data_IF_170640505105
#
_entry.id   IF_170640505105
#
_cell.length_a   1.000
_cell.length_b   1.000
_cell.length_c   1.000
_cell.angle_alpha   90.00
_cell.angle_beta   90.00
_cell.angle_gamma   90.00
#
_symmetry.space_group_name_H-M   'P 1'
#
loop_
_entity.id
_entity.type
_entity.pdbx_description
1 polymer ?
#
# COMPACT_ATOMS: atom_id res chain seq x y z
N UNK A 1 -29.79 -7.02 -9.14
CA UNK A 1 -29.15 -8.23 -9.00
C UNK A 1 -29.85 -8.54 -7.14
N UNK A 2 -29.52 -9.82 -6.85
CA UNK A 2 -30.10 -10.79 -5.47
C UNK A 2 -29.14 -11.33 -5.13
N UNK A 3 -28.37 -11.11 -3.49
CA UNK A 3 -27.35 -11.75 -3.12
C UNK A 3 -27.66 -13.30 -2.71
N UNK A 4 -27.24 -14.35 -3.15
CA UNK A 4 -27.29 -15.51 -2.53
C UNK A 4 -26.34 -16.02 -1.52
N UNK A 5 -27.07 -16.93 -0.22
CA UNK A 5 -25.89 -18.07 0.45
C UNK A 5 -25.56 -18.97 0.72
N UNK A 6 -25.09 -19.90 0.83
CA UNK A 6 -25.05 -21.03 1.29
C UNK A 6 -24.63 -21.57 2.25
N UNK A 7 -25.12 -22.15 3.47
CA UNK A 7 -24.75 -22.32 4.85
C UNK A 7 -23.57 -23.50 5.03
N UNK A 8 -22.53 -23.26 5.60
CA UNK A 8 -21.45 -23.78 5.59
C UNK A 8 -21.68 -25.38 5.37
N UNK A 9 -21.97 -25.63 6.29
CA UNK A 9 -23.13 -27.46 6.56
C UNK A 9 -23.33 -28.18 4.28
N UNK A 10 -23.53 -27.23 3.93
CA UNK A 10 -23.97 -27.63 2.32
C UNK A 10 -22.54 -26.92 1.69
N UNK A 11 -21.93 -26.12 2.16
CA UNK A 11 -21.36 -25.51 1.30
C UNK A 11 -20.26 -26.57 -0.33
N UNK A 12 -20.02 -27.81 0.32
CA UNK A 12 -19.19 -28.95 -0.51
C UNK A 12 -19.88 -29.06 -1.27
N UNK A 13 -21.65 -29.57 -1.40
CA UNK A 13 -22.18 -29.85 -2.14
C UNK A 13 -22.36 -28.67 -3.47
N UNK A 14 -22.46 -27.70 -3.16
CA UNK A 14 -22.58 -26.59 -4.34
C UNK A 14 -21.48 -26.07 -4.71
N UNK A 15 -20.10 -25.77 -3.65
CA UNK A 15 -18.90 -25.09 -4.27
C UNK A 15 -18.49 -25.07 -5.50
N UNK A 16 -18.90 -26.76 -5.92
CA UNK A 16 -17.70 -27.36 -7.10
C UNK A 16 -19.28 -27.15 -8.20
N UNK A 17 -20.23 -26.81 -8.44
CA UNK A 17 -21.26 -26.75 -9.62
C UNK A 17 -21.56 -25.39 -10.00
N UNK A 18 -21.41 -24.56 -9.02
CA UNK A 18 -20.95 -22.82 -9.36
C UNK A 18 -20.04 -22.26 -9.88
N UNK A 19 -20.35 -22.10 -11.24
CA UNK A 19 -18.97 -21.38 -12.17
C UNK A 19 -19.32 -20.24 -12.72
N UNK A 20 -18.91 -19.09 -12.30
CA UNK A 20 -19.23 -17.41 -13.05
C UNK A 20 -19.01 -17.80 -14.20
N UNK A 21 -20.34 -16.83 -14.44
CA UNK A 21 -20.83 -16.61 -15.81
C UNK A 21 -21.78 -17.52 -16.75
N UNK A 22 -22.24 -18.62 -15.67
CA UNK A 22 -22.50 -19.65 -16.42
C UNK A 22 -24.16 -19.58 -16.00
N UNK A 23 -25.11 -19.93 -16.28
CA UNK A 23 -26.69 -19.79 -16.20
C UNK A 23 -27.02 -20.67 -15.43
N UNK A 24 -28.18 -21.16 -14.49
CA UNK A 24 -28.71 -21.94 -13.50
C UNK A 24 -30.02 -21.92 -13.25
N UNK A 25 -31.01 -22.44 -13.31
CA UNK A 25 -32.30 -22.56 -12.90
C UNK A 25 -32.40 -23.40 -11.37
N UNK A 26 -32.59 -22.63 -10.45
CA UNK A 26 -32.53 -22.77 -8.98
C UNK A 26 -34.23 -22.85 -8.39
N UNK A 27 -33.89 -24.15 -7.81
CA UNK A 27 -35.27 -24.05 -7.44
C UNK A 27 -35.70 -24.28 -5.37
N UNK A 28 -36.56 -24.53 -5.22
CA UNK A 28 -36.31 -24.98 -3.59
C UNK A 28 -35.53 -24.34 -3.21
N UNK A 29 -35.47 -22.92 -2.94
CA UNK A 29 -34.78 -22.15 -2.26
C UNK A 29 -35.49 -21.39 -1.17
N UNK A 30 -34.60 -20.30 0.13
CA UNK A 30 -35.46 -20.03 0.90
C UNK A 30 -35.54 -18.03 0.58
N UNK A 31 -36.48 -17.30 0.74
CA UNK A 31 -36.40 -15.99 0.58
C UNK A 31 -36.00 -15.38 1.93
N UNK A 32 -35.20 -14.26 1.85
CA UNK A 32 -34.97 -14.03 3.71
C UNK A 32 -34.36 -12.74 3.27
N UNK A 33 -34.69 -11.91 4.34
CA UNK A 33 -33.70 -10.48 4.54
C UNK A 33 -32.53 -10.30 4.29
N UNK A 34 -31.73 -10.07 3.19
CA UNK A 34 -30.84 -9.53 3.25
C UNK A 34 -30.36 -8.73 4.69
N UNK A 35 -28.59 -9.30 4.69
CA UNK A 35 -27.82 -8.84 5.69
C UNK A 35 -28.08 -7.10 5.77
N UNK A 36 -27.85 -6.59 6.49
CA UNK A 36 -27.80 -5.11 6.84
C UNK A 36 -26.77 -4.50 6.56
N UNK A 37 -25.27 -5.49 6.92
CA UNK A 37 -23.88 -5.20 6.63
C UNK A 37 -23.34 -5.85 5.31
N UNK A 38 -22.48 -5.46 4.73
CA UNK A 38 -21.61 -5.55 3.79
C UNK A 38 -22.30 -6.09 2.66
N UNK A 39 -23.60 -5.16 2.11
CA UNK A 39 -24.33 -5.71 0.91
C UNK A 39 -23.68 -4.82 0.04
N UNK A 40 -23.81 -6.18 -1.08
CA UNK A 40 -23.25 -5.96 -2.55
C UNK A 40 -24.61 -5.75 -3.32
N UNK A 41 -25.45 -6.06 -3.26
CA UNK A 41 -27.12 -5.71 -3.55
C UNK A 41 -27.78 -4.36 -3.06
N UNK A 42 -28.53 -4.01 -3.15
CA UNK A 42 -29.39 -3.17 -2.58
C UNK A 42 -30.85 -4.02 -2.49
N UNK A 43 -31.24 -5.22 -2.88
CA UNK A 43 -32.27 -5.41 -2.78
C UNK A 43 -32.79 -6.31 -1.30
N UNK A 44 -33.74 -6.02 -0.48
CA UNK A 44 -34.67 -6.34 0.55
C UNK A 44 -33.89 -7.32 1.20
N UNK A 45 -34.33 -8.27 -0.29
CA UNK A 45 -34.10 -9.73 0.04
C UNK A 45 -32.99 -10.47 -0.63
N UNK A 46 -32.51 -11.59 0.06
CA UNK A 46 -32.24 -12.59 -0.08
C UNK A 46 -32.01 -14.20 -0.61
N UNK A 47 -31.54 -14.80 -1.75
CA UNK A 47 -31.36 -16.39 -1.64
C UNK A 47 -30.51 -17.13 -0.16
N UNK A 48 -31.14 -17.98 0.06
CA UNK A 48 -30.26 -18.82 1.62
C UNK A 48 -30.98 -20.27 0.88
N UNK A 49 -29.77 -20.94 0.39
CA UNK A 49 -29.58 -21.90 0.10
C UNK A 49 -30.17 -23.38 0.97
N UNK A 50 -31.16 -24.01 0.70
CA UNK A 50 -31.80 -25.21 1.71
C UNK A 50 -31.35 -26.96 1.15
N UNK A 51 -32.30 -27.67 2.02
CA UNK A 51 -32.05 -28.74 1.98
C UNK A 51 -32.24 -29.38 0.53
N UNK A 52 -34.16 -28.92 -0.18
CA UNK A 52 -34.77 -29.03 -1.30
C UNK A 52 -33.93 -28.15 -2.39
N UNK A 53 -33.03 -27.14 -2.26
CA UNK A 53 -32.46 -26.41 -3.38
C UNK A 53 -31.97 -27.72 -4.31
N UNK A 54 -32.53 -27.06 -5.64
CA UNK A 54 -31.81 -27.57 -6.50
C UNK A 54 -31.33 -27.28 -7.72
N UNK A 55 -30.24 -27.38 -8.13
CA UNK A 55 -29.53 -26.36 -9.61
C UNK A 55 -29.23 -27.10 -10.43
N UNK A 56 -29.49 -26.67 -11.89
CA UNK A 56 -29.60 -27.40 -13.02
C UNK A 56 -28.54 -26.11 -14.20
N UNK A 57 -27.53 -26.74 -14.07
CA UNK A 57 -27.14 -25.96 -14.94
C UNK A 57 -27.22 -25.89 -16.85
N UNK A 58 -27.42 -24.54 -17.25
CA UNK A 58 -28.48 -24.82 -18.41
C UNK A 58 -27.09 -24.73 -19.71
N UNK A 59 -27.24 -25.87 -19.96
CA UNK A 59 -26.25 -25.68 -21.68
C UNK A 59 -26.08 -25.06 -22.95
N UNK A 60 -27.42 -24.13 -23.01
CA UNK A 60 -27.56 -23.31 -23.77
C UNK A 60 -28.27 -22.45 -23.97
N UNK A 61 -27.80 -21.06 -23.71
CA UNK A 61 -28.81 -19.75 -23.42
C UNK A 61 -28.31 -18.95 -24.38
N UNK A 62 -29.20 -18.00 -25.18
CA UNK A 62 -29.17 -16.82 -25.70
C UNK A 62 -29.06 -15.92 -25.19
N UNK A 63 -28.97 -15.79 -23.89
CA UNK A 63 -29.18 -14.66 -22.85
C UNK A 63 -27.74 -15.04 -22.21
N UNK A 64 -27.15 -13.81 -22.50
CA UNK A 64 -25.49 -13.40 -22.03
C UNK A 64 -25.97 -12.75 -20.63
N UNK A 65 -25.30 -13.29 -19.54
CA UNK A 65 -25.25 -12.47 -18.14
C UNK A 65 -24.21 -11.79 -18.27
N UNK A 66 -24.41 -10.16 -17.79
CA UNK A 66 -23.92 -8.82 -18.03
C UNK A 66 -22.48 -9.18 -16.68
N UNK A 67 -21.07 -9.33 -17.30
CA UNK A 67 -20.01 -9.56 -16.64
C UNK A 67 -19.23 -8.36 -15.98
N UNK A 68 -19.91 -7.54 -16.32
CA UNK A 68 -19.66 -6.00 -15.60
C UNK A 68 -20.80 -5.01 -15.12
N UNK A 69 -20.72 -4.96 -13.86
CA UNK A 69 -22.44 -4.05 -13.38
C UNK A 69 -21.29 -3.55 -11.88
N UNK A 70 -20.79 -2.62 -12.29
CA UNK A 70 -20.17 -2.12 -10.99
C UNK A 70 -20.95 -0.97 -10.59
N UNK A 71 -21.07 -0.64 -8.91
CA UNK A 71 -21.73 0.64 -8.37
C UNK A 71 -20.38 1.38 -8.04
N UNK A 72 -20.11 2.51 -8.43
CA UNK A 72 -19.18 3.19 -8.60
C UNK A 72 -19.91 4.76 -7.60
N UNK A 73 -19.04 4.91 -6.94
CA UNK A 73 -19.70 6.47 -5.79
C UNK A 73 -18.42 7.10 -5.73
N UNK A 74 -18.85 8.59 -5.71
CA UNK A 74 -18.19 9.40 -5.42
C UNK A 74 -17.15 9.78 -4.20
N UNK A 75 -16.26 10.25 -4.03
CA UNK A 75 -15.46 10.81 -2.92
C UNK A 75 -16.20 10.65 -2.12
N UNK A 76 -17.45 12.05 -1.62
CA UNK A 76 -18.44 12.42 -0.83
C UNK A 76 -19.25 11.16 -0.50
N UNK A 77 -19.72 10.71 -1.47
CA UNK A 77 -20.66 9.52 -1.18
C UNK A 77 -20.01 8.45 0.11
N UNK A 78 -18.75 8.02 -0.52
CA UNK A 78 -17.55 7.02 -0.03
C UNK A 78 -17.72 7.89 0.98
N UNK A 79 -17.11 9.31 1.72
CA UNK A 79 -17.12 9.56 2.68
C UNK A 79 -18.56 9.36 4.03
N UNK A 80 -19.72 9.42 3.63
CA UNK A 80 -21.13 9.70 3.90
C UNK A 80 -20.87 7.98 4.55
N UNK A 81 -20.56 6.89 3.85
CA UNK A 81 -20.93 5.87 3.54
C UNK A 81 -19.79 5.09 4.87
N UNK A 82 -18.72 5.76 5.19
CA UNK A 82 -17.47 5.28 5.82
C UNK A 82 -18.25 5.06 7.18
N UNK A 83 -17.07 4.21 8.13
CA UNK A 83 -17.46 3.29 9.31
C UNK A 83 -18.96 2.77 9.26
N UNK A 84 -19.54 2.83 8.40
CA UNK A 84 -21.23 2.34 8.19
C UNK A 84 -21.06 1.01 8.41
N UNK A 85 -20.12 0.32 7.44
CA UNK A 85 -19.82 -1.26 7.53
C UNK A 85 -21.47 -2.09 6.47
N UNK A 86 -22.72 -0.40 5.88
CA UNK A 86 -23.70 -1.07 5.60
C UNK A 86 -23.72 -1.85 3.86
N UNK A 87 -22.86 -0.97 3.58
CA UNK A 87 -22.55 -1.48 1.84
C UNK A 87 -21.09 -1.50 1.45
N UNK A 88 -21.22 -2.59 0.69
CA UNK A 88 -19.44 -2.62 -0.20
C UNK A 88 -19.87 -1.96 -1.66
N UNK A 89 -18.46 -1.11 -2.09
CA UNK A 89 -18.57 -0.21 -2.82
C UNK A 89 -17.23 -0.65 -3.99
N UNK A 90 -17.66 -0.34 -5.41
CA UNK A 90 -16.71 -0.27 -6.63
C UNK A 90 -16.12 1.10 -6.71
N UNK A 91 -14.72 1.20 -6.85
CA UNK A 91 -13.82 1.84 -7.23
C UNK A 91 -13.01 1.77 -8.21
N UNK A 92 -12.86 3.20 -9.00
CA UNK A 92 -11.65 2.73 -10.53
C UNK A 92 -11.13 4.29 -9.78
N UNK A 93 -9.73 4.34 -10.50
CA UNK A 93 -8.88 5.38 -10.48
C UNK A 93 -7.35 4.98 -11.23
N UNK A 94 -7.04 6.41 -11.10
CA UNK A 94 -5.47 5.77 -11.90
C UNK A 94 -4.32 5.38 -10.34
N UNK A 95 -3.99 4.94 -10.97
CA UNK A 95 -3.02 3.95 -10.06
C UNK A 95 -1.49 5.20 -9.90
N UNK A 96 -1.16 5.59 -8.86
CA UNK A 96 -0.54 6.60 -8.55
C UNK A 96 0.76 6.10 -7.69
N UNK A 97 0.44 5.14 -6.88
CA UNK A 97 1.22 4.35 -6.33
C UNK A 97 0.73 3.08 -5.71
N UNK A 98 2.18 1.75 -5.37
CA UNK A 98 1.92 0.13 -4.81
C UNK A 98 2.84 0.76 -3.68
N UNK A 99 2.07 0.42 -2.49
CA UNK A 99 2.82 -0.09 -1.18
C UNK A 99 2.42 -1.36 -0.83
N UNK A 100 3.55 -2.13 -0.63
CA UNK A 100 3.89 -3.45 -0.45
C UNK A 100 4.45 -3.68 0.89
N UNK A 101 3.78 -4.08 2.13
CA UNK A 101 4.51 -4.33 3.90
C UNK A 101 4.91 -5.89 3.07
N UNK A 102 6.15 -6.17 3.35
CA UNK A 102 6.57 -7.13 3.54
C UNK A 102 6.98 -7.68 5.19
N UNK A 103 6.14 -8.33 5.75
CA UNK A 103 6.44 -9.02 6.98
C UNK A 103 7.38 -10.05 7.00
N UNK A 104 8.47 -9.97 7.19
CA UNK A 104 9.74 -11.05 7.03
C UNK A 104 9.50 -12.34 8.14
N UNK A 105 8.94 -12.16 9.44
CA UNK A 105 8.49 -12.77 10.70
C UNK A 105 7.06 -13.21 11.07
N UNK A 106 6.30 -11.67 10.86
CA UNK A 106 5.22 -11.75 11.52
C UNK A 106 3.85 -13.29 10.18
N UNK A 107 3.91 -14.05 10.58
CA UNK A 107 2.61 -15.13 10.06
C UNK A 107 1.92 -14.44 9.58
N UNK A 108 1.23 -14.37 8.06
CA UNK A 108 -0.42 -13.57 8.31
C UNK A 108 -0.82 -12.08 8.52
N UNK A 109 0.39 -11.06 8.08
CA UNK A 109 0.04 -9.69 7.90
C UNK A 109 1.37 -9.41 6.50
N UNK A 110 -0.03 -9.62 5.48
CA UNK A 110 0.61 -8.74 4.14
C UNK A 110 0.09 -8.04 4.17
N UNK A 111 0.36 -6.96 3.26
CA UNK A 111 -0.34 -5.68 3.09
C UNK A 111 -0.23 -4.72 1.87
N UNK A 112 -0.98 -4.84 1.23
CA UNK A 112 -0.63 -3.97 -0.27
C UNK A 112 -1.53 -3.32 -0.34
N UNK A 113 -1.34 -2.01 -0.07
CA UNK A 113 -1.82 -0.08 -0.04
C UNK A 113 -1.92 0.41 -1.38
N UNK A 114 -2.75 0.31 -2.41
CA UNK A 114 -2.84 0.89 -3.49
C UNK A 114 -3.55 2.83 -3.42
N UNK A 115 -2.35 3.78 -3.38
CA UNK A 115 -3.32 5.05 -4.12
C UNK A 115 -3.78 5.33 -5.43
N UNK A 116 -5.07 5.71 -5.31
CA UNK A 116 -5.86 5.44 -6.48
C UNK A 116 -6.52 7.14 -6.61
N UNK A 117 -5.90 7.64 -7.94
CA UNK A 117 -6.31 8.62 -7.94
C UNK A 117 -7.85 8.86 -8.76
N UNK A 118 -8.83 9.33 -8.23
CA UNK A 118 -10.66 9.17 -8.87
C UNK A 118 -10.38 9.95 -9.77
N UNK A 119 -11.18 10.55 -10.72
CA UNK A 119 -11.94 11.44 -11.74
C UNK A 119 -11.85 12.75 -10.64
N UNK A 120 -12.17 12.97 -9.69
CA UNK A 120 -12.62 14.39 -8.92
C UNK A 120 -10.88 14.49 -8.61
N UNK A 121 -9.80 13.82 -9.26
CA UNK A 121 -8.22 14.48 -8.96
C UNK A 121 -8.32 14.12 -7.41
N UNK A 122 -9.19 13.67 -6.10
CA UNK A 122 -8.59 13.10 -5.22
C UNK A 122 -7.94 11.49 -4.91
N UNK A 123 -6.86 12.00 -4.46
CA UNK A 123 -6.42 10.32 -4.12
C UNK A 123 -6.87 9.42 -2.98
N UNK A 124 -6.83 8.17 -3.11
CA UNK A 124 -7.33 7.44 -2.01
C UNK A 124 -6.64 6.17 -2.00
N UNK A 125 -6.99 5.74 -0.88
CA UNK A 125 -5.90 4.82 -0.33
C UNK A 125 -6.82 3.15 -0.27
N UNK A 126 -6.57 2.51 -0.79
CA UNK A 126 -7.14 1.06 -0.95
C UNK A 126 -6.14 0.04 0.00
N UNK A 127 -6.48 -0.41 0.82
CA UNK A 127 -5.45 -1.31 1.61
C UNK A 127 -6.25 -2.93 1.59
N UNK A 128 -5.20 -3.72 1.02
CA UNK A 128 -5.23 -5.38 0.53
C UNK A 128 -4.68 -5.63 1.64
N UNK A 129 -5.26 -7.01 1.87
CA UNK A 129 -4.54 -7.76 3.28
C UNK A 129 -4.45 -9.30 2.83
N UNK A 130 -3.84 -10.04 3.78
CA UNK A 130 -3.34 -11.72 3.43
C UNK A 130 -3.52 -12.55 2.01
N UNK A 131 -4.66 -13.36 1.39
CA UNK A 131 -4.46 -13.79 0.56
C UNK A 131 -4.97 -12.76 -0.79
N UNK A 132 -5.39 -11.42 -0.36
CA UNK A 132 -6.08 -10.12 -1.23
C UNK A 132 -4.81 -9.57 -1.63
N UNK A 133 -3.54 -9.48 -1.11
CA UNK A 133 -1.92 -8.86 -1.58
C UNK A 133 -1.22 -10.15 -2.38
N UNK A 134 -1.81 -11.45 -1.28
CA UNK A 134 -0.63 -12.10 -2.73
C UNK A 134 -1.23 -12.60 -4.00
N UNK A 135 -2.78 -12.08 -3.85
CA UNK A 135 -3.10 -12.84 -4.94
C UNK A 135 -2.81 -11.53 -6.33
N UNK A 136 -2.70 -9.94 -5.92
CA UNK A 136 -2.75 -9.10 -6.04
C UNK A 136 -1.14 -9.10 -6.81
N UNK A 137 -0.16 -9.39 -5.89
CA UNK A 137 1.52 -9.60 -6.66
C UNK A 137 1.46 -10.08 -7.71
N UNK A 138 0.50 -11.74 -7.38
CA UNK A 138 0.97 -12.47 -8.01
C UNK A 138 0.16 -12.18 -9.70
N UNK A 139 -0.54 -11.30 -9.24
CA UNK A 139 -1.46 -10.51 -10.57
C UNK A 139 -0.63 -9.48 -11.54
N UNK A 140 0.15 -8.87 -10.40
CA UNK A 140 1.10 -7.68 -11.07
C UNK A 140 2.34 -8.77 -11.76
N UNK A 141 2.82 -9.38 -11.12
CA UNK A 141 4.08 -10.09 -11.90
C UNK A 141 3.43 -10.89 -12.85
N UNK A 142 2.45 -11.62 -13.03
CA UNK A 142 2.15 -12.05 -14.63
C UNK A 142 1.43 -11.12 -15.51
N UNK A 143 1.38 -9.68 -15.24
CA UNK A 143 0.75 -8.88 -15.80
C UNK A 143 2.19 -8.15 -17.18
N UNK A 144 2.28 -8.50 -18.15
CA UNK A 144 3.28 -7.68 -18.99
C UNK A 144 3.10 -6.16 -18.94
N UNK A 145 2.39 -5.80 -18.31
CA UNK A 145 2.47 -4.09 -18.48
C UNK A 145 2.09 -3.48 -17.20
N UNK A 146 2.69 -2.42 -17.46
CA UNK A 146 2.52 -1.76 -16.31
C UNK A 146 0.92 -1.28 -16.03
N UNK A 147 0.00 -1.47 -14.94
CA UNK A 147 -1.23 -0.98 -14.68
C UNK A 147 -1.54 0.51 -14.41
N UNK A 148 -2.07 1.22 -15.81
CA UNK A 148 -2.63 2.51 -15.19
C UNK A 148 -3.89 3.10 -14.74
N UNK A 149 -4.68 1.94 -15.08
CA UNK A 149 -6.29 2.18 -14.01
C UNK A 149 -6.03 0.83 -13.68
N UNK A 150 -6.83 0.86 -12.30
CA UNK A 150 -7.26 -0.16 -11.39
C UNK A 150 -8.87 0.08 -10.91
N UNK A 151 -9.64 -0.81 -10.92
CA UNK A 151 -10.78 -1.19 -10.35
C UNK A 151 -10.95 -1.89 -9.29
N UNK A 152 -11.03 -1.63 -8.24
CA UNK A 152 -11.45 -2.55 -7.35
C UNK A 152 -12.91 -2.50 -6.71
N UNK A 153 -13.43 -3.58 -6.53
CA UNK A 153 -14.18 -4.21 -6.33
C UNK A 153 -15.10 -4.60 -4.88
N UNK A 154 -16.14 -4.12 -4.32
CA UNK A 154 -16.69 -5.00 -2.92
C UNK A 154 -15.13 -4.42 -1.95
N UNK A 155 -15.52 -2.59 -2.00
CA UNK A 155 -14.30 -2.55 -0.88
C UNK A 155 -15.22 -1.63 0.25
N UNK A 156 -14.77 -1.67 1.30
CA UNK A 156 -15.37 -1.02 2.59
C UNK A 156 -14.82 0.25 3.16
N UNK A 157 -15.44 1.16 2.95
CA UNK A 157 -14.37 2.66 3.66
C UNK A 157 -14.25 2.96 4.96
N UNK A 158 -13.86 3.21 5.29
CA UNK A 158 -13.39 3.81 6.92
C UNK A 158 -12.78 4.97 6.61
N UNK A 159 -12.76 5.68 8.22
CA UNK A 159 -12.33 7.39 8.30
C UNK A 159 -11.46 6.82 9.20
N UNK A 160 -10.21 7.25 8.83
CA UNK A 160 -9.23 6.96 10.31
C UNK A 160 -8.74 8.15 10.40
N UNK A 161 -8.11 9.36 11.11
CA UNK A 161 -7.75 10.62 11.40
C UNK A 161 -7.88 10.99 10.20
N UNK A 162 -9.23 11.10 10.33
CA UNK A 162 -9.94 12.51 9.31
C UNK A 162 -9.22 12.08 7.69
N UNK A 163 -9.11 10.71 7.32
CA UNK A 163 -8.45 10.65 6.25
C UNK A 163 -9.47 9.45 5.64
N UNK A 164 -9.86 9.12 4.22
CA UNK A 164 -10.68 8.44 3.77
C UNK A 164 -9.57 7.06 3.35
N UNK A 165 -9.78 5.71 3.82
CA UNK A 165 -9.59 4.20 3.78
C UNK A 165 -10.73 3.89 3.40
N UNK A 166 -10.00 2.78 2.33
CA UNK A 166 -11.01 1.78 1.30
C UNK A 166 -10.22 0.43 1.82
N UNK A 167 -11.10 -0.42 2.67
CA UNK A 167 -10.40 -1.78 3.19
C UNK A 167 -10.70 -2.70 2.15
N UNK A 168 -9.87 -3.74 1.41
CA UNK A 168 -10.37 -4.73 0.83
C UNK A 168 -11.44 -6.37 1.45
N UNK A 169 -12.28 -6.67 1.19
CA UNK A 169 -12.87 -7.36 1.76
C UNK A 169 -12.71 -8.81 1.12
N UNK A 170 -13.17 -10.04 2.17
CA UNK A 170 -13.85 -11.39 1.52
C UNK A 170 -14.63 -11.54 -0.32
N UNK A 171 -15.16 -9.85 -0.84
CA UNK A 171 -15.92 -9.96 -1.85
C UNK A 171 -15.08 -8.96 -3.07
N UNK A 172 -13.65 -8.94 -2.75
CA UNK A 172 -12.76 -7.57 -3.18
C UNK A 172 -12.34 -8.86 -4.47
N UNK A 173 -12.61 -7.70 -5.73
CA UNK A 173 -11.93 -8.31 -6.74
C UNK A 173 -11.21 -7.07 -7.24
N UNK A 174 -9.89 -7.39 -8.14
CA UNK A 174 -9.07 -5.91 -8.28
C UNK A 174 -8.74 -6.65 -10.44
N UNK A 175 -9.22 -5.39 -10.78
CA UNK A 175 -9.27 -5.63 -12.71
C UNK A 175 -8.29 -4.36 -12.93
N UNK A 176 -7.58 -4.70 -13.67
CA UNK A 176 -6.60 -4.00 -14.34
C UNK A 176 -7.21 -3.09 -15.34
N UNK A 177 -6.53 -2.21 -16.29
CA UNK A 177 -7.21 -0.96 -17.43
C UNK A 177 -7.30 -2.37 -18.54
N UNK A 178 -7.02 -3.23 -18.72
CA UNK A 178 -7.03 -4.43 -20.07
C UNK A 178 -8.27 -5.28 -20.09
N UNK A 179 -8.52 -5.43 -18.55
CA UNK A 179 -9.48 -6.19 -18.28
C UNK A 179 -10.59 -6.74 -17.78
N UNK A 180 -11.20 -5.02 -18.27
CA UNK A 180 -12.79 -4.77 -18.15
C UNK A 180 -12.62 -3.27 -19.34
N UNK A 181 -14.25 -3.40 -19.53
CA UNK A 181 -14.36 -2.46 -20.72
C UNK A 181 -14.22 -1.14 -20.51
N UNK A 182 -14.70 -0.71 -19.11
CA UNK A 182 -15.09 0.60 -18.84
C UNK A 182 -13.55 1.06 -18.20
N UNK A 183 -12.28 -0.03 -17.92
CA UNK A 183 -10.98 0.27 -17.66
C UNK A 183 -10.29 0.58 -19.30
N UNK A 184 -10.50 0.09 -20.18
CA UNK A 184 -10.46 0.54 -21.36
C UNK A 184 -10.49 1.69 -21.61
N UNK A 185 -11.95 1.99 -21.79
CA UNK A 185 -12.67 3.12 -22.31
C UNK A 185 -11.58 4.36 -21.39
N UNK A 186 -12.18 4.00 -20.34
CA UNK A 186 -11.21 4.96 -19.28
C UNK A 186 -9.56 5.83 -19.75
N UNK A 187 -8.78 5.08 -19.88
CA UNK A 187 -7.39 4.76 -20.49
C UNK A 187 -7.52 5.32 -21.79
N UNK A 188 -8.08 5.01 -22.44
CA UNK A 188 -8.50 5.84 -24.20
C UNK A 188 -9.11 7.09 -24.14
N UNK A 189 -9.97 7.49 -23.29
CA UNK A 189 -10.83 8.85 -23.02
C UNK A 189 -9.87 9.92 -22.00
N UNK A 190 -8.28 9.61 -21.57
CA UNK A 190 -8.04 9.79 -20.61
C UNK A 190 -8.57 10.72 -19.62
N UNK A 191 -9.27 9.92 -19.14
CA UNK A 191 -10.44 10.47 -17.96
C UNK A 191 -9.85 10.97 -16.64
N UNK A 192 -8.50 10.14 -16.41
CA UNK A 192 -7.57 10.60 -14.93
C UNK A 192 -6.50 11.29 -15.62
N UNK A 193 -6.04 11.60 -16.61
CA UNK A 193 -4.53 12.48 -17.27
C UNK A 193 -4.90 13.95 -17.51
N UNK A 194 -5.98 14.41 -16.86
CA UNK A 194 -6.05 15.93 -16.78
C UNK A 194 -6.35 16.92 -15.56
N UNK A 195 -4.65 17.05 -15.20
CA UNK A 195 -4.52 18.65 -14.69
C UNK A 195 -3.14 18.51 -14.81
N UNK A 196 -2.53 19.71 -15.82
CA UNK A 196 -1.48 20.03 -16.44
C UNK A 196 -0.44 20.89 -14.39
N UNK A 197 0.48 19.82 -13.95
CA UNK A 197 0.90 20.44 -13.27
C UNK A 197 1.88 20.79 -13.55
N UNK A 198 2.16 22.53 -13.84
CA UNK A 198 3.03 22.86 -14.12
C UNK A 198 4.34 22.90 -13.86
N UNK A 199 4.88 23.08 -15.41
CA UNK A 199 5.96 22.33 -15.95
C UNK A 199 7.26 21.47 -15.01
N UNK A 200 7.66 20.69 -14.60
CA UNK A 200 8.87 20.08 -14.13
C UNK A 200 8.72 18.36 -14.84
N UNK A 201 9.47 18.11 -15.49
CA UNK A 201 9.76 16.84 -15.56
C UNK A 201 9.05 15.48 -16.30
N UNK A 202 8.38 15.64 -17.06
CA UNK A 202 8.63 14.03 -18.14
C UNK A 202 9.78 13.62 -18.21
N UNK A 203 10.05 12.72 -17.32
CA UNK A 203 11.91 11.96 -17.10
C UNK A 203 11.86 11.64 -15.63
N UNK A 204 10.79 10.86 -15.59
CA UNK A 204 11.28 8.96 -14.83
C UNK A 204 10.38 7.99 -14.32
N UNK A 205 10.91 6.96 -15.42
CA UNK A 205 9.90 5.96 -14.62
C UNK A 205 10.52 5.40 -13.69
N UNK A 206 10.05 5.89 -12.70
CA UNK A 206 10.05 5.91 -11.06
C UNK A 206 9.36 4.51 -10.94
N UNK A 207 9.87 3.36 -10.75
CA UNK A 207 8.74 2.40 -10.45
C UNK A 207 7.75 2.92 -9.22
N UNK A 208 6.44 2.63 -9.51
CA UNK A 208 5.72 2.98 -8.69
C UNK A 208 5.35 2.01 -7.32
N UNK A 209 6.17 1.41 -7.52
CA UNK A 209 6.44 0.18 -6.27
C UNK A 209 6.90 0.59 -5.25
N UNK A 210 6.76 1.24 -4.27
CA UNK A 210 7.47 1.28 -3.22
C UNK A 210 7.21 -0.41 -2.44
N UNK A 211 8.47 -1.06 -1.76
CA UNK A 211 8.25 -1.78 -0.84
C UNK A 211 8.63 -0.92 0.58
N UNK A 212 7.72 -1.29 1.53
CA UNK A 212 8.40 -1.06 3.27
C UNK A 212 8.29 -2.60 3.78
N UNK A 213 8.93 -2.78 4.46
CA UNK A 213 9.71 -4.05 5.29
C UNK A 213 9.28 -3.32 6.98
N UNK A 214 8.78 -4.50 7.47
CA UNK A 214 8.31 -4.99 9.08
C UNK A 214 9.35 -5.91 9.66
N UNK A 215 10.02 -5.67 10.47
CA UNK A 215 10.82 -6.04 11.05
C UNK A 215 10.94 -5.64 12.85
N UNK A 216 11.30 -6.77 13.63
CA UNK A 216 11.35 -6.66 14.83
C UNK A 216 13.16 -6.94 14.97
N UNK A 217 13.44 -5.52 15.64
CA UNK A 217 14.93 -5.72 15.64
C UNK A 217 15.56 -4.98 16.67
N UNK A 218 16.41 -5.11 17.86
CA UNK A 218 17.27 -4.53 18.63
C UNK A 218 17.88 -3.48 17.95
N UNK A 219 18.03 -2.43 18.70
CA UNK A 219 18.35 -1.08 18.57
C UNK A 219 20.53 -1.50 19.04
N UNK A 220 21.29 -1.58 19.11
CA UNK A 220 22.73 -2.54 18.85
C UNK A 220 23.21 -0.62 19.35
N UNK A 221 23.32 -0.29 18.53
CA UNK A 221 24.12 1.01 18.58
C UNK A 221 23.66 1.92 17.82
N UNK A 222 24.19 3.00 18.32
CA UNK A 222 23.96 4.40 17.44
C UNK A 222 25.09 5.05 16.71
N UNK A 223 25.52 5.47 15.38
CA UNK A 223 26.24 5.85 14.99
C UNK A 223 26.48 7.30 15.16
N UNK A 224 27.50 7.43 15.69
CA UNK A 224 28.22 8.86 15.87
C UNK A 224 29.03 9.74 14.69
N UNK A 225 29.13 8.93 13.92
CA UNK A 225 30.70 9.60 13.07
C UNK A 225 29.91 10.46 12.25
N UNK A 226 28.82 10.97 11.46
CA UNK A 226 27.92 11.36 10.71
C UNK A 226 26.84 12.66 11.38
N UNK A 227 27.02 12.45 12.67
CA UNK A 227 26.51 13.90 13.85
C UNK A 227 24.90 13.07 13.50
N UNK A 228 24.13 13.83 14.70
CA UNK A 228 22.87 13.56 14.70
C UNK A 228 22.07 14.13 14.06
N UNK A 229 21.77 15.60 14.07
CA UNK A 229 21.14 16.39 13.10
C UNK A 229 21.94 17.01 12.00
N UNK A 230 20.58 17.69 11.02
CA UNK A 230 20.85 18.28 9.96
C UNK A 230 19.66 19.80 10.10
N UNK A 231 20.20 20.71 9.38
CA UNK A 231 19.21 21.81 9.56
C UNK A 231 18.64 22.06 7.93
N UNK A 232 17.24 21.82 8.64
CA UNK A 232 16.36 21.45 7.41
C UNK A 232 15.23 22.68 7.45
N UNK A 233 14.37 22.84 6.47
CA UNK A 233 13.10 23.70 6.02
C UNK A 233 12.20 22.79 7.37
N UNK A 234 11.85 23.99 7.50
CA UNK A 234 10.50 24.09 8.56
C UNK A 234 9.46 24.03 7.91
N UNK A 235 9.36 23.97 6.56
CA UNK A 235 8.02 23.54 5.68
C UNK A 235 8.09 22.67 5.19
N UNK A 236 9.16 21.50 4.33
CA UNK A 236 9.31 20.80 3.54
C UNK A 236 10.00 19.91 4.72
N UNK A 237 11.09 20.13 5.41
CA UNK A 237 12.15 19.19 6.22
C UNK A 237 13.36 18.71 5.23
N UNK A 238 13.49 19.33 4.16
CA UNK A 238 14.57 19.00 3.43
C UNK A 238 15.94 19.93 4.01
N UNK A 239 16.96 19.11 3.10
CA UNK A 239 18.55 20.03 4.08
C UNK A 239 18.43 21.49 3.39
N UNK A 240 18.86 22.00 4.29
CA UNK A 240 19.14 23.32 3.80
C UNK A 240 20.40 24.15 3.17
N UNK A 241 20.53 24.85 2.12
CA UNK A 241 21.80 25.21 1.88
C UNK A 241 21.75 26.21 2.38
N UNK A 242 23.52 26.56 3.05
CA UNK A 242 23.77 27.88 3.66
C UNK A 242 24.30 28.70 2.94
N UNK A 243 23.97 29.83 3.20
CA UNK A 243 24.21 30.98 2.10
C UNK A 243 25.33 31.80 3.41
N UNK A 244 25.82 33.24 2.65
CA UNK A 244 26.44 34.00 3.64
C UNK A 244 25.93 34.27 4.95
N UNK A 245 24.59 34.97 4.75
CA UNK A 245 23.70 35.12 5.96
C UNK A 245 22.20 35.03 5.45
N UNK A 246 21.78 33.44 4.89
CA UNK A 246 20.64 33.07 4.63
C UNK A 246 20.86 31.76 4.45
N UNK A 247 19.34 31.06 4.87
CA UNK A 247 19.58 29.68 3.95
C UNK A 247 18.39 29.15 3.11
N UNK A 248 18.42 28.65 1.73
CA UNK A 248 17.91 28.76 0.93
C UNK A 248 17.49 27.20 0.96
N UNK A 249 16.34 26.86 0.79
CA UNK A 249 15.60 25.69 0.54
C UNK A 249 15.20 25.52 -1.42
N UNK A 250 16.20 24.95 -1.95
CA UNK A 250 15.43 24.39 -2.99
C UNK A 250 14.28 24.12 -3.25
N UNK A 251 13.74 22.96 -2.49
CA UNK A 251 12.56 22.46 -3.08
C UNK A 251 11.21 23.32 -2.86
N UNK A 252 11.50 24.41 -2.09
CA UNK A 252 10.55 25.14 -1.84
C UNK A 252 10.76 26.54 -3.16
N UNK A 253 11.84 26.50 -3.58
CA UNK A 253 12.75 27.94 -4.28
C UNK A 253 11.83 29.09 -3.23
N UNK A 254 12.58 29.04 -2.20
CA UNK A 254 12.85 30.38 -0.83
C UNK A 254 14.00 30.15 -0.64
N UNK A 255 14.75 31.67 -0.51
CA UNK A 255 15.93 31.90 -0.57
C UNK A 255 16.31 32.72 0.65
N UNK A 256 15.53 32.75 1.58
CA UNK A 256 15.69 32.88 3.08
C UNK A 256 14.31 32.01 3.98
N UNK A 257 14.87 30.82 3.61
CA UNK A 257 13.86 29.77 4.35
C UNK A 257 14.41 29.77 5.62
N UNK A 258 13.49 29.29 6.63
CA UNK A 258 13.30 29.47 8.05
C UNK A 258 13.94 28.38 8.74
N UNK A 259 15.13 27.90 9.02
CA UNK A 259 15.95 26.50 9.28
C UNK A 259 15.29 26.29 10.69
N UNK A 260 15.40 25.07 10.68
CA UNK A 260 15.05 23.92 11.97
C UNK A 260 15.90 22.83 12.19
N UNK A 261 16.51 22.30 13.21
CA UNK A 261 17.24 21.62 13.76
C UNK A 261 16.55 20.58 13.46
N UNK A 262 16.97 19.16 13.22
CA UNK A 262 15.94 17.85 12.98
C UNK A 262 17.28 16.72 12.95
N UNK A 263 16.11 16.02 13.47
CA UNK A 263 17.11 14.67 13.99
C UNK A 263 17.75 13.83 12.24
N UNK A 264 18.70 13.09 12.25
CA UNK A 264 19.07 12.45 11.00
C UNK A 264 19.77 11.37 11.92
N UNK A 265 19.69 10.61 12.22
CA UNK A 265 20.29 9.33 13.16
C UNK A 265 20.38 7.69 12.74
N UNK A 266 21.95 7.71 12.24
CA UNK A 266 21.79 6.49 12.27
C UNK A 266 22.19 5.18 13.16
N UNK A 267 21.17 4.17 13.50
CA UNK A 267 20.16 3.09 14.86
C UNK A 267 21.56 1.82 13.81
N UNK A 268 22.10 1.10 14.24
CA UNK A 268 22.66 0.02 14.11
C UNK A 268 21.58 -0.52 14.57
N UNK A 269 21.13 -1.67 14.32
CA UNK A 269 19.68 -2.47 14.25
C UNK A 269 20.34 -4.16 14.44
N UNK A 270 19.83 -4.78 14.98
CA UNK A 270 20.20 -6.42 15.07
C UNK A 270 19.12 -7.28 15.43
N UNK A 271 18.76 -8.39 14.59
CA UNK A 271 18.25 -9.52 14.99
C UNK A 271 18.51 -11.17 14.78
N UNK A 272 18.09 -11.83 14.55
CA UNK A 272 19.26 -13.36 14.82
C UNK A 272 19.51 -13.45 13.15
N UNK A 273 19.15 -12.54 12.23
CA UNK A 273 19.85 -12.79 10.71
C UNK A 273 20.62 -12.29 10.60
N UNK A 274 21.21 -10.99 11.34
CA UNK A 274 22.49 -10.19 11.39
C UNK A 274 22.01 -9.22 11.49
N UNK A 275 23.16 -8.13 11.37
CA UNK A 275 22.99 -6.79 11.88
C UNK A 275 23.19 -5.96 10.73
N UNK A 276 22.09 -4.87 10.40
CA UNK A 276 21.60 -3.86 10.01
C UNK A 276 21.34 -2.20 9.81
N UNK A 277 21.89 -1.62 9.04
CA UNK A 277 21.85 -0.03 9.77
C UNK A 277 20.71 0.71 9.26
N UNK A 278 19.49 1.72 10.63
CA UNK A 278 18.49 2.05 10.40
C UNK A 278 18.48 3.69 10.30
N UNK A 279 18.31 4.25 8.98
CA UNK A 279 17.96 5.97 9.07
C UNK A 279 17.11 6.18 9.97
N UNK A 280 16.82 7.00 11.08
CA UNK A 280 15.77 7.65 11.44
C UNK A 280 15.55 9.20 11.13
N UNK A 281 14.38 9.57 11.39
CA UNK A 281 14.44 10.93 10.72
C UNK A 281 13.77 11.72 12.32
N UNK A 282 13.33 12.89 11.85
CA UNK A 282 13.12 14.10 13.16
C UNK A 282 11.65 13.63 13.91
N UNK A 283 10.68 12.88 13.06
CA UNK A 283 9.36 12.19 13.94
C UNK A 283 9.99 11.27 14.39
N UNK A 284 10.55 10.55 13.82
CA UNK A 284 10.79 8.41 14.30
C UNK A 284 11.41 8.77 15.53
N UNK A 285 12.82 9.37 15.44
CA UNK A 285 13.69 9.75 16.49
C UNK A 285 13.31 10.39 17.82
N UNK A 286 11.92 11.22 17.81
CA UNK A 286 11.10 12.28 18.76
C UNK A 286 10.58 11.58 19.50
N UNK A 287 9.88 10.27 18.32
CA UNK A 287 8.92 9.62 19.16
C UNK A 287 9.41 8.47 20.24
N UNK A 288 10.39 8.23 19.62
CA UNK A 288 11.73 6.89 20.60
C UNK A 288 12.13 7.78 21.41
N UNK A 289 12.44 9.15 21.90
CA UNK A 289 13.01 9.17 22.73
C UNK A 289 12.36 10.39 23.37
N UNK A 290 11.47 10.99 23.13
CA UNK A 290 10.24 12.19 23.60
C UNK A 290 11.04 13.55 24.13
N UNK A 291 12.02 13.46 22.99
CA UNK A 291 13.23 14.77 23.21
C UNK A 291 13.50 15.64 21.67
N UNK A 292 13.38 16.54 21.48
CA UNK A 292 13.60 17.23 20.09
C UNK A 292 14.65 17.75 20.00
N UNK A 293 15.31 17.55 18.85
CA UNK A 293 16.23 17.53 17.82
C UNK A 293 17.35 18.92 18.89
N UNK A 294 16.87 20.43 18.99
CA UNK A 294 16.95 21.27 19.24
C UNK A 294 17.45 21.04 21.13
N UNK A 295 16.65 20.06 21.93
CA UNK A 295 17.13 20.13 23.07
C UNK A 295 17.85 19.24 22.87
N UNK A 296 18.12 17.84 22.51
CA UNK A 296 19.56 16.82 22.96
C UNK A 296 20.73 17.97 21.87
N UNK A 297 20.48 18.85 21.01
CA UNK A 297 21.68 19.50 20.74
C UNK A 297 21.80 20.29 21.91
N UNK A 298 21.47 20.98 23.15
CA UNK A 298 21.49 21.92 23.83
C UNK A 298 22.23 20.96 25.43
N UNK A 299 21.34 19.62 26.00
CA UNK A 299 22.08 18.68 26.53
C UNK A 299 23.10 18.35 26.41
N UNK A 300 23.82 17.93 24.82
CA UNK A 300 25.44 17.79 24.58
C UNK A 300 25.77 18.59 23.79
N UNK A 301 26.66 19.78 24.48
CA UNK A 301 27.64 20.60 23.95
C UNK A 301 28.55 20.36 23.44
N UNK A 302 28.57 19.41 21.98
CA UNK A 302 29.15 18.94 20.83
C UNK A 302 28.37 18.16 19.78
N UNK A 303 27.34 18.41 19.99
CA UNK A 303 26.85 17.61 18.48
C UNK A 303 27.42 18.39 17.59
N UNK A 304 28.36 17.94 17.04
CA UNK A 304 29.32 18.25 15.78
C UNK A 304 27.86 18.14 14.48
N UNK A 305 27.59 19.45 14.34
CA UNK A 305 26.74 19.86 13.00
C UNK A 305 27.49 19.73 11.98
N UNK A 306 27.60 18.12 11.26
CA UNK A 306 28.42 18.33 9.82
C UNK A 306 28.07 19.31 9.12
N UNK A 307 29.05 20.22 8.84
CA UNK A 307 29.31 21.09 7.38
C UNK A 307 30.13 20.56 6.30
N UNK A 308 29.56 20.15 5.82
CA UNK A 308 30.64 19.60 4.37
C UNK A 308 31.17 20.68 3.67
N UNK A 309 32.12 22.02 3.63
CA UNK A 309 32.29 22.49 2.57
C UNK A 309 34.17 22.41 2.55
N UNK A 310 34.40 21.35 1.73
CA UNK A 310 36.16 21.52 1.12
C UNK A 310 36.21 21.98 0.21
N UNK A 311 36.18 23.28 -0.16
CA UNK A 311 36.61 24.04 -1.06
C UNK A 311 38.81 23.59 -0.91
N UNK A 312 39.41 22.73 -1.51
CA UNK A 312 40.82 22.73 -1.98
C UNK A 312 40.56 23.51 -3.44
N UNK A 313 41.65 24.29 -3.42
CA UNK A 313 41.81 25.46 -4.85
C UNK A 313 43.03 24.67 -5.25
N UNK A 314 43.00 23.83 -6.33
CA UNK A 314 43.96 23.86 -7.41
C UNK A 314 43.48 23.97 -8.79
N UNK A 315 44.53 25.23 -9.53
CA UNK A 315 44.50 25.63 -10.65
C UNK A 315 45.20 24.42 -11.77
N UNK A 316 45.20 24.59 -12.46
CA UNK A 316 44.68 23.24 -13.68
C UNK A 316 46.17 22.47 -14.08
N UNK A 317 45.97 21.41 -14.47
CA UNK A 317 47.08 20.66 -15.32
C UNK A 317 47.19 19.24 -15.21
N UNK A 318 46.41 18.82 -16.61
CA UNK A 318 46.59 17.56 -17.48
C UNK A 318 46.11 16.64 -17.45
N UNK A 319 45.42 16.12 -18.80
CA UNK A 319 44.89 14.42 -18.67
C UNK A 319 45.41 13.15 -18.02
N UNK A 320 43.85 12.25 -17.73
CA UNK A 320 43.66 11.69 -18.51
C UNK A 320 42.89 10.59 -18.13
N UNK A 321 41.93 10.28 -18.82
CA UNK A 321 40.99 8.83 -19.00
C UNK A 321 40.21 8.26 -17.57
N UNK A 322 39.13 7.91 -17.98
CA UNK A 322 38.13 7.11 -17.11
C UNK A 322 37.82 6.58 -15.53
N UNK A 323 36.27 6.25 -14.80
CA UNK A 323 34.97 5.67 -15.94
C UNK A 323 33.94 6.22 -14.52
N UNK A 324 32.85 6.63 -14.84
CA UNK A 324 31.15 7.02 -14.38
C UNK A 324 30.87 5.51 -14.11
N UNK A 325 30.72 4.70 -12.64
CA UNK A 325 29.40 4.25 -12.77
C UNK A 325 29.47 3.79 -10.78
N UNK A 326 28.45 4.07 -10.84
CA UNK A 326 27.51 3.34 -10.00
C UNK A 326 26.15 3.49 -9.07
N UNK A 327 25.07 2.93 -9.62
CA UNK A 327 24.18 1.63 -9.65
C UNK A 327 24.37 1.27 -7.99
N UNK A 328 23.30 1.67 -7.36
CA UNK A 328 23.33 1.39 -6.21
C UNK A 328 21.91 0.32 -5.76
N UNK A 329 22.99 -0.83 -5.24
CA UNK A 329 23.25 -2.44 -6.00
C UNK A 329 21.42 -3.04 -5.15
N UNK A 330 20.89 -4.09 -5.94
CA UNK A 330 19.98 -4.75 -5.33
C UNK A 330 20.62 -5.62 -4.43
N UNK A 331 19.73 -6.07 -3.17
CA UNK A 331 20.14 -7.12 -2.65
C UNK A 331 18.99 -8.77 -3.07
N UNK A 332 20.05 -9.15 -4.00
CA UNK A 332 19.21 -10.68 -4.13
C UNK A 332 20.22 -11.32 -3.45
N UNK A 333 19.59 -12.30 -2.88
CA UNK A 333 20.13 -13.84 -2.24
C UNK A 333 19.73 -14.86 -2.09
N UNK A 334 20.70 -15.90 -3.56
CA UNK A 334 20.18 -16.85 -3.44
C UNK A 334 21.10 -17.86 -2.53
N UNK A 335 20.33 -18.95 -1.82
CA UNK A 335 21.17 -19.61 -1.17
C UNK A 335 20.55 -20.95 -0.58
N UNK A 336 20.62 -22.01 -1.91
CA UNK A 336 20.36 -22.84 -1.42
C UNK A 336 19.68 -24.12 -0.99
N UNK A 337 18.93 -25.47 -1.12
CA UNK A 337 18.38 -26.26 -0.49
C UNK A 337 19.05 -26.72 0.35
N UNK A 338 18.35 -27.50 1.45
CA UNK A 338 18.42 -28.84 2.24
C UNK A 338 16.66 -28.94 2.54
N UNK A 339 16.93 -30.24 2.09
CA UNK A 339 15.55 -31.52 2.35
C UNK A 339 15.69 -31.88 3.52
N UNK A 340 15.02 -31.58 4.38
CA UNK A 340 14.41 -32.57 5.10
C UNK A 340 12.93 -32.97 5.29
N UNK A 341 12.46 -34.22 5.46
CA UNK A 341 11.21 -34.25 5.91
C UNK A 341 10.66 -34.36 6.91
N UNK A 342 9.30 -34.45 6.83
CA UNK A 342 8.06 -34.88 7.60
C UNK A 342 7.58 -34.78 9.19
N UNK A 343 6.49 -34.34 9.41
CA UNK A 343 5.60 -34.71 10.64
C UNK A 343 5.54 -34.81 11.89
N UNK A 344 3.73 -34.31 12.03
CA UNK A 344 3.34 -34.47 13.20
C UNK A 344 2.99 -33.67 14.48
N UNK A 345 1.97 -32.82 14.22
CA UNK A 345 0.96 -32.78 15.29
C UNK A 345 0.77 -31.98 16.37
N UNK A 346 -0.19 -31.50 16.86
CA UNK A 346 -1.07 -31.16 18.15
C UNK A 346 -0.58 -30.30 19.59
N UNK A 347 -1.84 -29.13 19.52
CA UNK A 347 -2.37 -29.05 20.74
C UNK A 347 -2.08 -28.05 21.58
N UNK A 348 -2.56 -27.03 21.74
CA UNK A 348 -3.08 -26.54 23.44
C UNK A 348 -1.52 -25.47 23.88
N UNK A 349 -2.05 -23.97 24.24
CA UNK A 349 -3.00 -23.62 25.25
C UNK A 349 -2.12 -22.50 25.38
N UNK A 350 -3.49 -21.93 25.98
CA UNK A 350 -3.96 -20.78 26.71
C UNK A 350 -2.82 -19.26 26.73
N UNK A 351 -3.32 -17.62 25.92
CA UNK A 351 -3.29 -16.84 26.65
C UNK A 351 -1.45 -16.08 27.08
N UNK A 352 -1.79 -14.98 26.48
CA UNK A 352 -1.70 -13.52 27.10
C UNK A 352 -1.87 -12.66 26.66
N UNK A 353 -2.09 -11.03 26.89
CA UNK A 353 -1.90 -9.72 26.60
C UNK A 353 -0.42 -9.87 26.06
N UNK A 354 0.12 -8.63 25.21
CA UNK A 354 0.66 -7.07 26.13
C UNK A 354 0.64 -6.51 25.07
N UNK A 355 -0.39 -5.14 24.94
CA UNK A 355 0.05 -3.57 24.20
C UNK A 355 0.92 -3.09 24.81
N UNK A 356 2.15 -2.68 23.63
CA UNK A 356 2.94 -1.22 24.07
C UNK A 356 2.93 -0.30 22.73
N UNK A 357 2.02 0.04 22.40
CA UNK A 357 2.54 1.93 22.81
C UNK A 357 4.12 1.90 22.25
#
# INVERSE_FOLDING_TARGET
MVQGSIPALRQLQFKNRLVEGSIYTLTGFDVVRSNPKFRLSDSAFSIRFNEGTELEKLSTTVRTIPTEQFRFRTYDQLRELANTGKQLHDIMGELCQIRSTITGRIPGAQRVMLNLRLESGTVVCVSLFDSLSHAFHSKLDSYEREPKIVLVTGVNPTIFAGKLYLNGTSATRVFFDSETAVGKDAVDRQDFLSLPSDGTDQSASSSKVVVEFLCTAKVTDIQVAEGWCYIGCSVCSKKLIREETSFTCAPCNETNAVAQLRYRVILSVSDETGIAAFLGFDTEITKLTNVLAAEAAQILENVEVHEQAHLQNVAPGTDDRAANTSDVAEVSTAGREAETNEDDAAEDNASKKARVE
#
